data_IF_811070652967
#
_entry.id   IF_811070652967
#
_cell.length_a   1.000
_cell.length_b   1.000
_cell.length_c   1.000
_cell.angle_alpha   90.00
_cell.angle_beta   90.00
_cell.angle_gamma   90.00
#
_symmetry.space_group_name_H-M   'P 1'
#
loop_
_entity.id
_entity.type
_entity.pdbx_description
1 polymer ?
#
# COMPACT_ATOMS: atom_id res chain seq x y z
N UNK A 1 -17.55 1.60 -2.67
CA UNK A 1 -17.10 0.36 -3.36
C UNK A 1 -17.34 1.01 -4.62
N UNK A 2 -16.76 0.13 -5.62
CA UNK A 2 -16.34 0.00 -6.73
C UNK A 2 -17.23 0.98 -8.09
N UNK A 3 -18.52 1.23 -7.59
CA UNK A 3 -19.66 1.83 -8.42
C UNK A 3 -19.02 3.47 -8.05
N UNK A 4 -17.66 3.43 -7.42
CA UNK A 4 -17.32 5.86 -7.54
C UNK A 4 -15.77 5.58 -7.50
N UNK A 5 -15.79 6.58 -7.46
CA UNK A 5 -13.98 7.02 -7.63
C UNK A 5 -13.38 6.13 -6.59
N UNK A 6 -12.19 6.17 -7.08
CA UNK A 6 -10.90 5.53 -6.05
C UNK A 6 -10.75 3.75 -7.10
N UNK A 7 -9.85 2.91 -6.17
CA UNK A 7 -8.90 1.75 -6.42
C UNK A 7 -10.66 0.47 -5.95
N UNK A 8 -10.64 -0.09 -7.09
CA UNK A 8 -11.46 -0.71 -7.04
C UNK A 8 -11.56 -2.20 -6.31
N UNK A 9 -10.94 -2.17 -4.86
CA UNK A 9 -10.37 -3.17 -3.77
C UNK A 9 -11.37 -3.22 -3.02
N UNK A 10 -11.49 -4.40 -2.30
CA UNK A 10 -12.77 -4.86 -1.41
C UNK A 10 -12.75 -4.83 0.20
N UNK A 11 -11.23 -4.14 0.41
CA UNK A 11 -11.26 -3.66 1.86
C UNK A 11 -11.40 -2.15 1.51
N UNK A 12 -11.37 -1.24 0.64
CA UNK A 12 -11.38 -0.26 -0.27
C UNK A 12 -12.99 -0.10 0.31
N UNK A 13 -13.81 -0.66 -0.37
CA UNK A 13 -15.08 -0.82 -0.41
C UNK A 13 -16.19 -0.88 1.01
N UNK A 14 -15.38 -1.90 1.72
CA UNK A 14 -15.82 -2.06 3.00
C UNK A 14 -15.33 -0.64 4.34
N UNK A 15 -14.04 -0.49 3.88
CA UNK A 15 -13.53 0.84 4.68
C UNK A 15 -14.76 2.01 4.63
N UNK A 16 -15.15 2.26 2.99
CA UNK A 16 -16.26 3.15 2.69
C UNK A 16 -17.35 2.82 2.97
N UNK A 17 -17.97 1.54 3.21
CA UNK A 17 -18.57 1.09 3.89
C UNK A 17 -19.13 1.60 5.12
N UNK A 18 -18.46 1.05 6.16
CA UNK A 18 -18.31 1.32 7.47
C UNK A 18 -18.31 3.37 7.76
N UNK A 19 -17.19 4.09 7.01
CA UNK A 19 -17.22 5.58 7.75
C UNK A 19 -19.37 5.92 7.05
N UNK A 20 -19.58 5.68 5.73
CA UNK A 20 -20.90 5.67 5.33
C UNK A 20 -21.72 5.00 6.59
N UNK A 21 -21.79 4.83 7.06
CA UNK A 21 -22.41 4.17 8.24
C UNK A 21 -22.72 4.83 9.54
N UNK A 22 -21.60 4.83 9.98
CA UNK A 22 -20.51 6.17 10.98
C UNK A 22 -21.12 7.39 10.67
N UNK A 23 -21.39 8.04 9.29
CA UNK A 23 -21.74 9.06 9.03
C UNK A 23 -23.62 9.50 9.44
N UNK A 24 -24.08 8.04 8.76
CA UNK A 24 -25.46 7.97 9.12
C UNK A 24 -25.60 8.32 10.61
N UNK A 25 -25.22 7.46 11.45
CA UNK A 25 -25.13 7.58 12.77
C UNK A 25 -24.44 8.79 13.18
N UNK A 26 -24.38 10.15 12.61
CA UNK A 26 -23.49 11.26 13.27
C UNK A 26 -22.23 11.21 14.16
N UNK A 27 -21.74 10.37 13.81
CA UNK A 27 -20.00 9.60 14.01
C UNK A 27 -19.10 10.43 13.07
N UNK A 28 -18.34 10.34 13.09
CA UNK A 28 -16.75 10.95 12.47
C UNK A 28 -16.51 10.36 11.37
N UNK A 29 -16.78 9.49 10.55
CA UNK A 29 -16.60 8.89 9.54
C UNK A 29 -15.28 9.24 8.82
N UNK A 30 -14.48 8.45 8.08
CA UNK A 30 -13.44 8.65 7.37
C UNK A 30 -12.73 7.71 6.72
N UNK A 31 -11.93 8.00 5.97
CA UNK A 31 -11.20 7.11 5.01
C UNK A 31 -9.68 7.54 4.63
N UNK A 32 -8.92 6.67 4.60
CA UNK A 32 -7.93 7.48 4.47
C UNK A 32 -7.22 6.84 3.27
N UNK A 33 -7.51 7.30 1.75
CA UNK A 33 -6.91 6.68 0.25
C UNK A 33 -5.75 6.75 0.52
N UNK A 34 -4.77 7.86 0.86
CA UNK A 34 -3.40 7.39 0.76
C UNK A 34 -2.82 6.09 1.82
N UNK A 35 -3.61 5.53 2.15
CA UNK A 35 -2.85 4.40 2.95
C UNK A 35 -3.78 3.34 3.00
N UNK A 36 -4.21 3.44 1.75
CA UNK A 36 -5.44 1.93 1.55
C UNK A 36 -4.27 0.73 0.09
N UNK A 37 -3.80 -0.89 0.93
CA UNK A 37 -2.88 -1.30 0.30
C UNK A 37 -3.02 -2.21 -1.28
N UNK A 38 -2.85 -2.22 -2.00
CA UNK A 38 -2.68 -3.41 -3.40
C UNK A 38 -1.98 -4.40 -3.38
N UNK A 39 -3.01 -5.29 -3.91
CA UNK A 39 -2.08 -6.87 -3.43
C UNK A 39 -2.06 -7.44 -4.98
N UNK A 40 -1.17 -8.41 -5.51
CA UNK A 40 -1.01 -8.80 -6.56
C UNK A 40 -0.77 -10.28 -5.91
N UNK A 41 -1.56 -11.54 -5.96
CA UNK A 41 -1.20 -12.90 -5.58
C UNK A 41 -0.80 -13.53 -6.14
N UNK A 42 0.25 -13.16 -6.69
CA UNK A 42 1.55 -13.99 -7.82
C UNK A 42 2.11 -14.80 -6.91
N UNK A 43 3.40 -15.55 -7.58
CA UNK A 43 4.55 -16.24 -6.81
C UNK A 43 5.75 -15.78 -7.57
N UNK A 44 6.50 -15.07 -6.79
CA UNK A 44 6.54 -14.05 -5.61
C UNK A 44 5.27 -13.12 -5.41
N UNK A 45 5.01 -12.88 -4.63
CA UNK A 45 3.22 -12.04 -4.38
C UNK A 45 3.90 -10.75 -4.29
N UNK A 46 2.84 -9.52 -4.49
CA UNK A 46 3.58 -8.21 -5.07
C UNK A 46 2.56 -7.59 -4.06
N UNK A 47 2.90 -6.67 -2.71
CA UNK A 47 2.25 -5.84 -2.21
C UNK A 47 2.87 -4.13 -2.27
N UNK A 48 2.34 -3.44 -2.49
CA UNK A 48 2.33 -1.47 -2.09
C UNK A 48 1.44 -0.91 -1.50
N UNK A 49 2.03 0.42 -0.47
CA UNK A 49 0.99 1.35 -0.10
C UNK A 49 1.80 2.70 0.26
N UNK A 50 0.71 3.42 -0.09
CA UNK A 50 1.88 4.65 -0.24
C UNK A 50 2.01 5.51 -1.55
N UNK A 51 2.62 6.17 -1.84
CA UNK A 51 2.89 6.38 -2.96
C UNK A 51 4.09 5.73 -3.67
N UNK A 52 4.39 5.55 -5.13
CA UNK A 52 5.22 5.23 -6.09
C UNK A 52 6.21 6.23 -6.13
N UNK A 53 7.72 5.77 -6.61
CA UNK A 53 9.06 6.84 -6.79
C UNK A 53 8.30 8.10 -8.11
N UNK A 54 7.25 7.81 -9.24
CA UNK A 54 6.55 8.10 -10.40
C UNK A 54 5.69 9.41 -9.40
N UNK A 55 4.82 9.10 -8.73
CA UNK A 55 4.40 10.01 -7.93
C UNK A 55 4.94 10.62 -7.21
N UNK A 56 5.74 10.75 -6.23
CA UNK A 56 6.60 11.52 -5.63
C UNK A 56 7.61 12.02 -6.49
N UNK A 57 8.17 11.64 -8.02
CA UNK A 57 9.19 12.62 -8.85
C UNK A 57 8.35 13.60 -9.75
N UNK A 58 7.12 12.68 -10.06
CA UNK A 58 5.76 14.23 -10.65
C UNK A 58 5.32 14.90 -9.40
N UNK A 59 5.24 14.86 -8.36
CA UNK A 59 4.96 16.07 -7.21
C UNK A 59 5.85 16.77 -7.08
N UNK A 60 7.26 16.60 -7.67
CA UNK A 60 8.41 17.01 -7.24
C UNK A 60 9.18 16.97 -5.53
N UNK A 61 8.48 15.78 -4.76
CA UNK A 61 8.34 15.86 -3.75
C UNK A 61 10.24 14.81 -3.32
N UNK A 62 11.37 15.57 -2.08
CA UNK A 62 12.75 15.17 -2.29
C UNK A 62 12.47 13.81 -1.54
N UNK A 63 12.56 12.35 -1.90
CA UNK A 63 12.64 11.74 -0.96
C UNK A 63 14.14 10.54 -1.03
N UNK A 64 14.54 9.66 0.57
CA UNK A 64 15.52 9.17 0.29
C UNK A 64 15.04 7.14 -0.04
N UNK A 65 15.48 5.98 -0.98
CA UNK A 65 15.05 5.26 -0.98
C UNK A 65 15.90 3.88 -0.27
N UNK A 66 15.13 3.11 0.30
CA UNK A 66 16.34 2.30 1.05
C UNK A 66 15.23 0.93 0.78
N UNK A 67 16.19 -0.20 0.32
CA UNK A 67 16.10 -1.64 -0.85
C UNK A 67 16.43 -2.69 0.00
N UNK A 68 15.84 -3.48 0.51
CA UNK A 68 16.53 -4.41 1.17
C UNK A 68 16.15 -6.18 0.19
N UNK A 69 17.22 -6.56 -0.04
CA UNK A 69 16.81 -7.80 -1.45
C UNK A 69 16.25 -9.45 -0.06
N UNK A 70 15.29 -10.51 -0.49
CA UNK A 70 15.29 -11.27 0.20
C UNK A 70 16.00 -12.29 0.24
N UNK A 71 16.43 -12.55 -0.55
CA UNK A 71 18.07 -13.49 -0.75
C UNK A 71 18.96 -13.07 0.38
N UNK A 72 19.25 -11.93 1.06
CA UNK A 72 19.95 -11.70 2.23
C UNK A 72 19.29 -12.11 3.39
N UNK A 73 18.14 -12.00 3.29
CA UNK A 73 17.20 -13.15 4.38
C UNK A 73 17.49 -14.23 4.82
N UNK A 74 17.69 -14.70 6.00
CA UNK A 74 17.71 -16.11 6.68
C UNK A 74 16.79 -17.01 6.81
N UNK A 75 15.42 -16.10 7.02
CA UNK A 75 14.19 -17.16 6.60
C UNK A 75 13.51 -17.16 5.29
N UNK A 76 14.11 -16.54 4.41
CA UNK A 76 13.61 -16.50 3.15
C UNK A 76 14.66 -17.83 2.69
N UNK A 77 16.11 -17.75 2.82
CA UNK A 77 16.66 -18.80 2.44
C UNK A 77 16.33 -20.28 3.00
N UNK A 78 15.88 -20.11 4.10
CA UNK A 78 15.69 -21.46 4.79
C UNK A 78 13.86 -21.77 4.32
N UNK A 79 13.60 -21.25 4.18
CA UNK A 79 12.28 -21.40 3.05
C UNK A 79 11.91 -21.69 1.76
N UNK A 80 13.42 -21.66 1.12
CA UNK A 80 13.85 -21.54 -0.36
C UNK A 80 12.84 -20.84 -1.14
N UNK A 81 12.68 -19.41 -0.30
CA UNK A 81 11.69 -18.51 -1.10
C UNK A 81 12.73 -16.98 -0.94
N UNK A 82 13.82 -16.83 -2.16
CA UNK A 82 14.52 -16.14 -2.07
C UNK A 82 14.57 -14.44 -3.40
N UNK A 83 13.25 -15.07 -3.96
CA UNK A 83 12.96 -13.90 -5.06
C UNK A 83 12.71 -12.71 -4.28
N UNK A 84 12.38 -11.44 -5.17
CA UNK A 84 12.37 -9.85 -4.74
C UNK A 84 12.69 -9.01 -3.37
N UNK A 85 12.12 -8.09 -3.03
CA UNK A 85 13.00 -7.55 -2.44
C UNK A 85 12.03 -6.52 -1.46
N UNK A 86 11.85 -5.72 -0.27
CA UNK A 86 11.34 -4.61 0.17
C UNK A 86 11.45 -2.93 -0.08
N UNK A 87 11.16 -2.27 -0.73
CA UNK A 87 11.53 -0.73 -1.02
C UNK A 87 10.84 -0.14 0.16
N UNK A 88 11.71 1.15 0.38
CA UNK A 88 10.82 1.98 1.52
C UNK A 88 10.86 3.08 1.15
N UNK A 89 10.07 4.34 0.31
CA UNK A 89 10.47 5.64 0.26
C UNK A 89 10.45 6.68 1.24
N UNK A 90 11.17 8.07 2.36
CA UNK A 90 11.01 8.27 3.13
C UNK A 90 11.74 9.44 2.66
N UNK A 91 10.78 10.64 3.10
CA UNK A 91 10.82 11.82 2.89
C UNK A 91 12.67 12.45 3.33
N UNK A 92 13.13 13.54 2.71
CA UNK A 92 14.57 13.53 2.60
C UNK A 92 14.80 14.25 3.94
N UNK A 93 14.11 15.20 4.17
CA UNK A 93 13.61 16.15 5.73
C UNK A 93 14.47 15.79 6.99
#
# INVERSE_FOLDING_TARGET
GDVIAGPMLAHKAEDEGVAVAEMIAGEAGHVNYDVIPSVVYTSPEIASVGKTEEELKKAGIDYKVGKFPFSANGRARAMLHTDGFVKILADKA
#
